data_IF_825371505664
#
_entry.id   IF_825371505664
#
_cell.length_a   1.000
_cell.length_b   1.000
_cell.length_c   1.000
_cell.angle_alpha   90.00
_cell.angle_beta   90.00
_cell.angle_gamma   90.00
#
_symmetry.space_group_name_H-M   'P 1'
#
loop_
_entity.id
_entity.type
_entity.pdbx_description
1 polymer ?
#
# COMPACT_ATOMS: atom_id res chain seq x y z
N UNK A 1 11.31 -28.81 -12.49
CA UNK A 1 10.88 -27.84 -13.35
C UNK A 1 11.16 -26.31 -12.65
N UNK A 2 11.82 -25.25 -12.92
CA UNK A 2 12.24 -23.87 -12.46
C UNK A 2 10.94 -23.61 -12.95
N UNK A 3 9.93 -22.87 -12.04
CA UNK A 3 8.88 -21.93 -12.15
C UNK A 3 9.54 -20.74 -12.82
N UNK A 4 9.10 -20.84 -14.04
CA UNK A 4 9.63 -19.54 -14.77
C UNK A 4 8.65 -18.07 -13.67
N UNK A 5 9.34 -16.67 -14.05
CA UNK A 5 8.65 -16.07 -13.12
C UNK A 5 7.43 -15.69 -14.49
N UNK A 6 6.85 -15.56 -13.66
CA UNK A 6 5.05 -15.32 -14.47
C UNK A 6 4.50 -13.50 -14.54
N UNK A 7 5.35 -13.18 -14.05
CA UNK A 7 5.49 -11.34 -14.05
C UNK A 7 6.77 -10.67 -13.96
N UNK A 8 6.54 -9.87 -15.52
CA UNK A 8 7.62 -8.87 -16.11
C UNK A 8 7.40 -7.48 -15.07
N UNK A 9 8.34 -6.62 -14.96
CA UNK A 9 7.89 -5.30 -15.01
C UNK A 9 7.97 -4.77 -16.12
N UNK A 10 6.78 -3.79 -15.91
CA UNK A 10 6.07 -2.84 -17.25
C UNK A 10 7.20 -1.90 -16.89
N UNK A 11 6.76 -0.76 -16.39
CA UNK A 11 7.01 0.79 -16.07
C UNK A 11 7.03 1.40 -14.62
N UNK A 12 7.78 2.40 -14.70
CA UNK A 12 7.78 3.27 -13.39
C UNK A 12 6.62 4.25 -13.39
N UNK A 13 6.24 4.42 -12.01
CA UNK A 13 5.30 5.83 -11.98
C UNK A 13 5.74 6.79 -10.85
N UNK A 14 5.91 8.11 -10.85
CA UNK A 14 5.83 8.75 -10.24
C UNK A 14 7.89 9.16 -10.02
N UNK A 15 7.84 9.91 -8.84
CA UNK A 15 9.61 10.55 -8.28
C UNK A 15 8.90 11.56 -7.61
N UNK A 16 10.26 11.55 -6.58
CA UNK A 16 10.39 11.87 -5.28
C UNK A 16 9.82 13.59 -5.75
N UNK A 17 9.26 14.38 -4.87
CA UNK A 17 8.42 15.61 -5.37
C UNK A 17 7.63 16.03 -3.60
N UNK A 18 8.32 17.05 -2.79
CA UNK A 18 7.77 17.69 -1.46
C UNK A 18 6.19 18.82 -2.30
N UNK A 19 6.90 19.38 -3.22
CA UNK A 19 5.99 20.32 -4.08
C UNK A 19 4.54 19.97 -4.31
N UNK A 20 3.81 20.77 -4.50
CA UNK A 20 2.64 20.21 -5.19
C UNK A 20 3.01 20.02 -7.06
N UNK A 21 1.85 19.33 -7.22
CA UNK A 21 2.08 18.95 -8.84
C UNK A 21 2.63 17.15 -9.22
N UNK A 22 3.54 17.01 -9.85
CA UNK A 22 4.15 15.97 -10.56
C UNK A 22 4.99 15.17 -9.47
N UNK A 23 4.66 13.75 -9.25
CA UNK A 23 5.75 13.47 -8.06
C UNK A 23 4.77 13.12 -6.72
N UNK A 24 5.56 12.21 -6.14
CA UNK A 24 5.05 11.69 -4.54
C UNK A 24 6.15 11.87 -3.73
N UNK A 25 5.69 12.36 -2.08
CA UNK A 25 5.71 12.47 -1.42
C UNK A 25 5.78 11.30 -0.31
N UNK A 26 6.31 10.29 0.13
CA UNK A 26 6.83 9.26 1.03
C UNK A 26 4.26 8.63 0.91
N UNK A 27 4.49 8.40 -0.57
CA UNK A 27 3.41 7.34 -1.18
C UNK A 27 3.11 6.52 -0.23
N UNK A 28 1.93 6.03 0.47
CA UNK A 28 1.41 5.13 1.44
C UNK A 28 0.64 3.89 0.70
N UNK A 29 -0.06 4.19 -0.23
CA UNK A 29 -1.37 3.88 -0.69
C UNK A 29 -1.82 4.36 -1.78
N UNK A 30 -2.69 3.70 -2.79
CA UNK A 30 -3.64 4.13 -4.23
C UNK A 30 -4.61 3.26 -4.30
N UNK A 31 -5.27 4.02 -5.27
CA UNK A 31 -6.41 3.37 -6.08
C UNK A 31 -6.67 3.69 -7.32
N UNK A 32 -7.27 2.98 -7.99
CA UNK A 32 -7.57 2.94 -9.37
C UNK A 32 -9.21 3.58 -9.43
N UNK A 33 -9.21 4.58 -10.22
CA UNK A 33 -10.93 4.32 -10.37
C UNK A 33 -11.30 3.92 -12.27
N UNK A 34 -12.72 4.03 -12.30
CA UNK A 34 -13.22 2.49 -13.55
C UNK A 34 -12.59 3.04 -14.75
N UNK A 35 -12.02 4.74 -14.77
CA UNK A 35 -11.49 5.02 -15.94
C UNK A 35 -9.90 4.71 -16.08
N UNK A 36 -9.36 4.13 -14.90
CA UNK A 36 -8.15 3.83 -14.79
C UNK A 36 -7.32 4.87 -14.43
N UNK A 37 -7.48 6.08 -13.72
CA UNK A 37 -6.94 7.11 -13.78
C UNK A 37 -6.33 6.81 -11.93
N UNK A 38 -4.92 7.12 -11.25
CA UNK A 38 -4.45 6.65 -10.37
C UNK A 38 -4.69 7.98 -9.22
N UNK A 39 -5.28 7.32 -8.37
CA UNK A 39 -5.00 8.56 -7.18
C UNK A 39 -4.22 7.77 -6.12
N UNK A 40 -2.79 8.51 -5.92
CA UNK A 40 -1.55 8.08 -5.48
C UNK A 40 -1.47 9.35 -3.54
N UNK A 41 -1.99 8.64 -2.42
CA UNK A 41 -2.16 8.55 -1.52
C UNK A 41 -0.60 9.24 -0.66
N UNK A 42 -0.49 10.40 -0.74
CA UNK A 42 1.04 10.52 0.05
C UNK A 42 1.27 11.46 1.43
N UNK A 43 1.56 10.52 2.59
CA UNK A 43 1.84 10.59 3.75
C UNK A 43 2.91 12.04 4.16
N UNK A 44 3.56 11.80 3.09
CA UNK A 44 4.92 13.23 3.24
C UNK A 44 6.16 12.87 4.22
N UNK A 45 7.14 13.97 4.32
CA UNK A 45 7.95 13.92 5.15
C UNK A 45 7.67 14.57 6.84
N UNK A 46 8.01 14.45 7.79
CA UNK A 46 8.03 15.10 8.92
C UNK A 46 9.35 15.86 9.23
N UNK A 47 10.55 15.64 7.79
CA UNK A 47 11.55 16.95 8.22
C UNK A 47 11.49 18.00 7.51
N UNK A 48 10.19 18.25 7.01
CA UNK A 48 10.34 19.87 6.04
C UNK A 48 8.96 20.42 6.25
N UNK A 49 9.50 22.06 5.91
CA UNK A 49 9.05 22.71 6.78
C UNK A 49 7.39 23.09 5.75
N UNK A 50 7.84 22.22 4.58
CA UNK A 50 6.74 21.86 3.56
C UNK A 50 5.86 20.86 3.65
N UNK A 51 5.96 20.34 4.94
CA UNK A 51 5.30 19.10 5.04
C UNK A 51 3.12 18.90 4.75
N UNK A 52 3.09 20.35 5.13
CA UNK A 52 1.49 20.34 4.45
C UNK A 52 1.22 20.76 3.16
N UNK A 53 2.24 20.66 2.25
CA UNK A 53 2.13 20.18 0.60
C UNK A 53 2.10 19.14 0.27
N UNK A 54 3.05 18.36 1.21
CA UNK A 54 4.00 17.15 0.62
C UNK A 54 2.55 16.14 1.29
N UNK A 55 1.38 16.41 2.01
CA UNK A 55 0.36 15.54 2.35
C UNK A 55 -0.59 15.56 1.39
N UNK A 56 -0.75 14.69 0.45
CA UNK A 56 -2.31 15.07 -0.75
C UNK A 56 -1.88 13.85 -1.64
N UNK A 57 -3.30 13.87 -1.98
CA UNK A 57 -3.61 13.16 -2.53
C UNK A 57 -3.60 13.44 -4.26
N UNK A 58 -2.54 12.66 -4.99
CA UNK A 58 -1.85 13.11 -6.56
C UNK A 58 -3.06 12.25 -7.23
N UNK A 59 -3.51 13.09 -8.69
CA UNK A 59 -4.53 12.28 -9.49
C UNK A 59 -3.34 12.07 -10.67
N UNK A 60 -3.58 10.71 -11.36
CA UNK A 60 -2.33 10.74 -12.56
C UNK A 60 -2.76 9.90 -13.49
N UNK A 61 -2.49 9.51 -14.66
CA UNK A 61 -2.79 8.80 -15.70
C UNK A 61 -1.63 7.18 -15.61
N UNK A 62 -1.90 6.12 -15.95
CA UNK A 62 -1.18 5.16 -15.56
C UNK A 62 0.34 5.59 -16.61
N UNK A 63 0.54 6.62 -17.84
CA UNK A 63 1.54 7.27 -18.53
C UNK A 63 1.74 8.44 -17.97
N UNK A 64 1.55 8.98 -16.63
CA UNK A 64 2.06 10.10 -16.26
C UNK A 64 1.36 11.28 -16.68
N UNK A 65 0.36 11.38 -17.23
CA UNK A 65 -0.28 12.60 -17.66
C UNK A 65 -0.93 13.01 -15.79
N UNK A 66 -0.20 14.30 -15.49
CA UNK A 66 -0.59 14.87 -14.26
C UNK A 66 -2.08 15.33 -14.22
N UNK A 67 -2.94 15.10 -13.59
CA UNK A 67 -4.49 15.98 -13.21
C UNK A 67 -4.84 17.03 -13.07
N UNK A 68 -4.37 16.37 -11.66
CA UNK A 68 -4.98 17.04 -9.90
C UNK A 68 -4.35 16.48 -9.37
N UNK A 69 -4.37 17.49 -7.96
CA UNK A 69 -4.19 16.91 -6.30
C UNK A 69 -5.40 17.77 -5.60
N UNK A 70 -5.53 17.34 -4.33
CA UNK A 70 -6.33 17.67 -3.25
C UNK A 70 -5.60 17.15 -2.27
N UNK A 71 -6.54 17.52 -1.03
CA UNK A 71 -6.24 17.88 0.31
C UNK A 71 -4.60 18.09 0.48
N UNK A 72 -4.78 18.65 2.16
CA UNK A 72 -3.14 19.01 2.29
C UNK A 72 -2.81 18.47 3.77
N UNK A 73 -1.55 19.20 4.15
CA UNK A 73 -1.69 18.39 5.91
C UNK A 73 -2.37 19.92 6.68
N UNK A 74 -3.03 19.03 7.83
CA UNK A 74 -3.47 19.14 8.44
C UNK A 74 -4.58 19.14 9.45
N UNK A 75 -5.16 19.25 10.62
CA UNK A 75 -6.35 18.76 11.67
C UNK A 75 -8.13 19.18 10.91
N UNK A 76 -8.09 20.09 9.84
CA UNK A 76 -9.62 20.34 9.53
C UNK A 76 -10.15 19.19 8.30
N UNK A 77 -11.41 20.07 8.21
CA UNK A 77 -12.41 18.91 7.04
C UNK A 77 -11.65 19.08 5.92
N UNK A 78 -11.03 17.37 5.44
CA UNK A 78 -10.38 17.67 4.03
C UNK A 78 -8.92 17.64 4.16
N UNK A 79 -8.73 18.12 5.29
CA UNK A 79 -7.09 18.28 5.38
C UNK A 79 -6.84 16.31 6.30
N UNK A 80 -5.45 16.14 6.13
CA UNK A 80 -4.52 14.49 6.32
C UNK A 80 -3.61 14.98 7.36
N UNK A 81 -3.35 14.13 8.61
CA UNK A 81 -2.24 14.66 9.14
C UNK A 81 -1.03 12.94 9.02
N UNK A 82 -1.25 11.91 9.19
CA UNK A 82 -0.48 10.59 9.09
C UNK A 82 -1.54 9.84 8.39
N UNK A 83 -1.68 9.64 6.76
CA UNK A 83 -2.74 9.33 6.33
C UNK A 83 -1.96 7.78 6.22
N UNK A 84 -3.26 6.67 6.46
CA UNK A 84 -2.61 4.99 6.26
C UNK A 84 -3.34 4.40 4.99
N UNK A 85 -4.37 4.71 4.69
CA UNK A 85 -4.92 3.77 3.22
C UNK A 85 -5.64 4.66 2.36
N UNK A 86 -5.97 4.38 1.51
CA UNK A 86 -7.07 4.59 0.81
C UNK A 86 -8.26 3.76 -0.42
N UNK A 87 -9.53 4.18 -0.14
CA UNK A 87 -10.20 2.93 -0.90
C UNK A 87 -10.94 3.85 -1.85
N UNK A 88 -11.68 3.13 -2.41
CA UNK A 88 -12.87 3.51 -3.31
C UNK A 88 -13.91 3.04 -3.28
N UNK A 89 -14.87 3.20 -3.35
CA UNK A 89 -16.30 3.22 -3.26
C UNK A 89 -17.01 2.46 -4.73
N UNK A 90 -18.28 2.04 -4.95
CA UNK A 90 -18.71 1.35 -6.73
C UNK A 90 -19.24 3.07 -7.19
N UNK A 91 -19.62 3.70 -6.16
CA UNK A 91 -19.86 5.38 -6.95
C UNK A 91 -18.93 6.31 -6.89
N UNK A 92 -17.82 5.68 -6.75
CA UNK A 92 -16.16 6.48 -7.04
C UNK A 92 -15.94 7.49 -6.14
N UNK A 93 -16.51 7.11 -4.81
CA UNK A 93 -15.91 8.22 -3.92
C UNK A 93 -15.10 7.45 -2.90
N UNK A 94 -14.42 8.92 -2.86
CA UNK A 94 -12.57 8.02 -2.34
C UNK A 94 -12.75 8.14 -0.30
N UNK A 95 -12.36 7.21 0.20
CA UNK A 95 -11.83 7.07 1.52
C UNK A 95 -10.49 6.84 1.97
N UNK A 96 -9.72 8.10 2.92
CA UNK A 96 -9.00 8.18 3.42
C UNK A 96 -8.91 8.04 4.38
N UNK A 97 -8.00 6.66 5.61
CA UNK A 97 -7.75 7.01 6.79
C UNK A 97 -6.75 7.57 7.61
N UNK A 98 -6.92 7.61 8.53
CA UNK A 98 -5.75 8.96 9.17
C UNK A 98 -5.39 8.73 10.31
N UNK A 99 -4.36 7.67 10.60
CA UNK A 99 -3.91 7.26 11.53
C UNK A 99 -3.58 8.18 12.68
N UNK A 100 -3.20 9.73 12.86
CA UNK A 100 -3.00 10.63 14.01
C UNK A 100 -4.55 11.19 13.62
N UNK A 101 -5.35 11.29 12.74
CA UNK A 101 -6.37 11.79 13.47
C UNK A 101 -7.76 11.21 13.86
N UNK A 102 -7.49 9.88 13.64
CA UNK A 102 -8.32 8.11 14.25
C UNK A 102 -9.57 8.47 13.59
N UNK A 103 -9.50 9.45 12.10
CA UNK A 103 -11.02 9.64 11.11
C UNK A 103 -10.54 8.63 10.18
N UNK A 104 -12.15 8.43 8.87
CA UNK A 104 -11.93 7.91 8.03
C UNK A 104 -12.73 9.89 7.21
N UNK A 105 -12.15 10.06 6.49
CA UNK A 105 -12.43 11.26 5.29
C UNK A 105 -12.71 10.82 4.12
N UNK A 106 -14.04 11.49 3.41
CA UNK A 106 -14.82 10.99 2.43
C UNK A 106 -14.23 12.30 1.67
N UNK A 107 -14.23 11.69 -0.29
CA UNK A 107 -13.62 13.04 -0.95
C UNK A 107 -14.63 12.21 -2.30
N UNK A 108 -15.14 13.10 -3.14
CA UNK A 108 -15.65 12.76 -4.43
C UNK A 108 -14.23 12.89 -5.16
N UNK A 109 -14.59 12.47 -6.75
CA UNK A 109 -13.25 12.30 -7.58
C UNK A 109 -12.43 13.63 -7.94
N UNK A 110 -13.42 14.81 -7.62
CA UNK A 110 -13.13 15.87 -7.82
C UNK A 110 -11.96 16.43 -6.73
N UNK A 111 -11.97 15.68 -5.32
CA UNK A 111 -11.26 15.98 -3.94
C UNK A 111 -11.79 16.98 -3.36
N UNK A 112 -13.16 17.29 -3.57
CA UNK A 112 -13.63 17.77 -2.52
C UNK A 112 -14.22 17.14 -1.33
N UNK A 113 -13.88 17.72 -0.51
CA UNK A 113 -14.41 17.31 0.66
C UNK A 113 -15.59 16.86 1.04
N UNK A 114 -16.40 15.61 1.23
CA UNK A 114 -17.62 15.35 1.49
C UNK A 114 -18.24 15.31 3.15
N UNK A 115 -17.18 14.33 3.79
CA UNK A 115 -17.63 14.32 4.88
C UNK A 115 -16.93 13.12 6.08
N UNK A 116 -16.86 13.18 7.27
CA UNK A 116 -15.75 12.60 7.80
C UNK A 116 -16.31 11.56 9.01
N UNK A 117 -15.76 10.70 9.78
CA UNK A 117 -16.66 9.81 10.84
C UNK A 117 -15.23 8.91 11.68
N UNK A 118 -15.45 9.04 12.39
CA UNK A 118 -14.60 8.19 13.72
C UNK A 118 -14.14 9.24 14.76
N UNK A 119 -13.37 8.57 16.00
CA UNK A 119 -12.57 9.08 16.88
C UNK A 119 -12.10 8.23 17.34
N UNK A 120 -11.26 9.00 18.22
CA UNK A 120 -9.90 7.79 19.11
C UNK A 120 -10.93 7.17 20.45
N UNK A 121 -10.25 5.78 20.45
CA UNK A 121 -10.62 4.82 21.41
C UNK A 121 -10.97 3.45 21.01
N UNK A 122 -11.55 2.69 21.63
CA UNK A 122 -11.72 1.31 21.76
C UNK A 122 -13.04 0.57 21.79
N UNK A 123 -13.93 1.51 21.51
CA UNK A 123 -15.51 0.69 21.49
C UNK A 123 -16.03 0.76 20.47
N UNK A 124 -16.92 0.06 19.47
CA UNK A 124 -17.63 0.47 18.72
C UNK A 124 -17.83 1.84 17.94
N UNK A 125 -17.56 1.90 16.58
CA UNK A 125 -17.00 2.92 15.94
C UNK A 125 -15.34 4.06 16.19
N UNK A 126 -15.22 3.67 17.02
CA UNK A 126 -14.19 4.22 17.86
C UNK A 126 -12.74 3.32 17.04
N UNK A 127 -11.42 4.40 16.72
CA UNK A 127 -10.57 3.98 16.15
C UNK A 127 -9.09 3.96 17.21
N UNK A 128 -8.25 2.98 16.80
CA UNK A 128 -6.67 3.16 17.43
C UNK A 128 -5.75 3.14 16.32
N UNK A 129 -5.13 3.92 15.64
CA UNK A 129 -4.66 3.86 14.60
C UNK A 129 -5.17 3.51 13.46
N UNK A 130 -6.62 3.64 12.63
CA UNK A 130 -7.12 3.07 11.01
C UNK A 130 -5.59 2.98 10.41
N UNK A 131 -5.82 1.77 9.55
CA UNK A 131 -4.85 1.23 8.72
C UNK A 131 -5.33 0.81 7.77
N UNK A 132 -5.31 0.07 6.99
CA UNK A 132 -6.02 -0.83 5.68
C UNK A 132 -7.28 -0.70 5.87
N UNK A 133 -7.89 -0.87 4.59
CA UNK A 133 -8.96 -0.05 4.32
C UNK A 133 -9.77 -1.06 2.84
N UNK A 134 -10.82 -1.67 2.51
CA UNK A 134 -11.01 -2.36 1.67
C UNK A 134 -12.92 -2.72 1.72
N UNK A 135 -13.36 -2.18 0.67
CA UNK A 135 -14.71 -2.87 0.41
C UNK A 135 -15.12 -4.10 0.46
N UNK A 136 -15.98 -4.61 1.10
CA UNK A 136 -16.68 -5.73 0.99
C UNK A 136 -18.14 -6.04 -0.19
N UNK A 137 -18.57 -7.12 -0.99
CA UNK A 137 -19.40 -7.39 -2.35
C UNK A 137 -21.16 -6.79 -1.47
N UNK A 138 -21.39 -6.05 -0.42
CA UNK A 138 -22.12 -5.78 -0.07
C UNK A 138 -22.32 -4.02 -0.26
N UNK A 139 -20.71 -3.48 -1.05
CA UNK A 139 -20.31 -1.94 -0.79
C UNK A 139 -20.28 -1.28 0.85
N UNK A 140 -19.65 -2.30 2.19
CA UNK A 140 -19.24 -1.95 3.53
C UNK A 140 -18.00 -2.02 3.23
N UNK A 141 -18.05 -1.00 4.11
CA UNK A 141 -16.14 -0.54 4.33
C UNK A 141 -15.42 -1.36 5.41
N UNK A 142 -14.43 -2.08 5.39
CA UNK A 142 -14.07 -2.69 6.22
C UNK A 142 -12.77 -1.86 6.59
N UNK A 143 -12.55 -1.98 7.73
CA UNK A 143 -10.98 -0.69 8.66
C UNK A 143 -10.53 -1.97 9.45
N UNK A 144 -9.57 -1.77 9.25
CA UNK A 144 -8.46 -2.39 10.15
C UNK A 144 -8.15 -1.25 11.27
N UNK A 145 -8.30 -1.67 12.47
CA UNK A 145 -8.04 -0.96 13.91
C UNK A 145 -6.73 -1.11 14.42
N UNK A 146 -5.79 -0.90 13.79
CA UNK A 146 -4.53 -1.70 14.14
C UNK A 146 -4.14 -1.60 16.11
N UNK A 147 -4.00 -0.74 16.50
CA UNK A 147 -3.83 -0.97 17.53
C UNK A 147 -4.57 -1.67 18.94
N UNK A 148 -6.37 -1.45 18.35
CA UNK A 148 -6.87 -2.06 18.97
C UNK A 148 -7.17 -3.78 18.33
N UNK A 149 -6.27 -4.21 17.37
CA UNK A 149 -5.95 -5.65 17.02
C UNK A 149 -7.21 -5.76 16.16
N UNK A 150 -7.85 -5.35 15.38
CA UNK A 150 -9.35 -6.09 15.41
C UNK A 150 -9.47 -5.36 13.92
N UNK A 151 -10.77 -5.80 13.09
CA UNK A 151 -11.44 -5.48 11.96
C UNK A 151 -12.34 -5.00 12.12
N UNK A 152 -13.28 -3.61 11.49
CA UNK A 152 -14.34 -3.18 12.36
C UNK A 152 -15.08 -2.93 11.03
N UNK A 153 -16.44 -3.44 10.30
CA UNK A 153 -17.37 -3.28 9.12
C UNK A 153 -18.35 -2.10 9.42
N UNK A 154 -18.19 -1.25 8.44
CA UNK A 154 -19.36 -0.05 8.74
C UNK A 154 -20.02 0.09 7.09
N UNK A 155 -21.50 0.43 7.02
CA UNK A 155 -21.71 1.23 6.29
C UNK A 155 -20.79 2.35 5.53
N UNK A 156 -21.18 2.75 4.31
CA UNK A 156 -20.61 3.79 3.57
C UNK A 156 -20.36 5.02 4.06
N UNK A 157 -21.34 5.24 5.19
CA UNK A 157 -21.64 6.87 5.90
C UNK A 157 -21.42 6.44 7.13
N UNK A 158 -20.66 5.25 7.75
CA UNK A 158 -20.14 5.35 8.97
C UNK A 158 -20.32 4.58 10.13
N UNK A 159 -21.72 4.27 9.71
CA UNK A 159 -22.78 3.30 10.79
C UNK A 159 -22.04 1.62 10.66
N UNK A 160 -21.26 1.43 12.22
CA UNK A 160 -20.99 0.69 12.67
C UNK A 160 -21.68 -0.95 12.27
N UNK A 161 -21.43 -1.73 11.74
CA UNK A 161 -22.13 -3.16 11.65
C UNK A 161 -21.08 -4.33 12.16
N UNK A 162 -20.56 -4.38 12.66
CA UNK A 162 -19.64 -5.27 13.46
C UNK A 162 -17.95 -5.38 13.07
N UNK A 163 -17.65 -6.19 14.40
CA UNK A 163 -16.53 -6.53 14.24
C UNK A 163 -15.64 -7.89 14.46
N UNK A 164 -14.35 -8.14 14.28
CA UNK A 164 -13.80 -9.65 14.86
C UNK A 164 -12.30 -9.01 14.82
N UNK A 165 -11.57 -10.01 15.78
CA UNK A 165 -10.41 -9.79 16.15
C UNK A 165 -10.13 -9.54 17.65
N UNK A 166 -8.81 -9.31 17.66
CA UNK A 166 -8.39 -9.53 19.43
C UNK A 166 -6.95 -9.46 18.92
N UNK A 167 -6.18 -8.90 20.57
CA UNK A 167 -4.99 -9.01 20.32
C UNK A 167 -4.46 -10.38 21.03
N UNK A 168 -3.56 -11.11 19.91
CA UNK A 168 -3.10 -12.68 20.59
C UNK A 168 -1.97 -12.78 18.85
N UNK A 169 -1.77 -14.00 19.03
CA UNK A 169 -1.19 -14.91 17.57
C UNK A 169 -1.73 -16.20 17.92
N UNK A 170 -2.92 -16.70 17.86
CA UNK A 170 -3.41 -17.81 17.25
C UNK A 170 -4.46 -17.11 16.42
N UNK A 171 -5.27 -18.54 15.78
CA UNK A 171 -6.18 -18.01 14.18
C UNK A 171 -7.26 -17.20 14.48
N UNK A 172 -7.61 -16.19 13.90
CA UNK A 172 -8.50 -15.21 14.41
C UNK A 172 -8.08 -13.93 14.96
N UNK A 173 -6.86 -14.15 15.92
CA UNK A 173 -6.23 -13.06 16.53
C UNK A 173 -5.47 -12.26 15.68
N UNK A 174 -4.72 -11.04 16.03
CA UNK A 174 -3.90 -10.10 15.27
C UNK A 174 -3.22 -9.55 16.33
N UNK A 175 -1.74 -9.15 15.84
CA UNK A 175 -0.95 -8.12 16.48
C UNK A 175 -1.04 -7.10 15.65
N UNK A 176 -1.14 -5.98 15.52
CA UNK A 176 -1.12 -4.76 15.02
C UNK A 176 -1.28 -5.24 13.69
N UNK A 177 -2.44 -5.53 12.83
CA UNK A 177 -2.30 -5.90 11.40
C UNK A 177 -2.25 -4.47 10.47
N UNK A 178 -2.29 -4.33 9.67
CA UNK A 178 -2.04 -3.47 8.65
C UNK A 178 -2.88 -3.69 7.28
N UNK A 179 -2.71 -4.23 6.32
CA UNK A 179 -3.38 -4.07 5.36
C UNK A 179 -4.44 -5.28 5.19
N UNK A 180 -5.52 -4.68 4.64
CA UNK A 180 -6.40 -5.54 3.47
C UNK A 180 -7.10 -5.87 2.66
N UNK A 181 -7.74 -6.51 2.05
CA UNK A 181 -8.18 -6.79 0.83
C UNK A 181 -9.11 -7.79 0.67
N UNK A 182 -10.50 -7.71 0.12
CA UNK A 182 -11.23 -8.91 -0.28
C UNK A 182 -11.15 -9.77 -1.56
N UNK A 183 -11.66 -10.99 -1.88
CA UNK A 183 -11.74 -11.52 -3.28
C UNK A 183 -13.07 -11.77 -3.65
N UNK A 184 -13.31 -12.02 -4.78
CA UNK A 184 -14.66 -12.29 -5.55
C UNK A 184 -15.19 -13.50 -5.01
N UNK A 185 -15.22 -13.94 -3.75
CA UNK A 185 -16.21 -14.40 -3.03
C UNK A 185 -16.48 -14.26 -1.58
N UNK A 186 -16.27 -12.73 -1.39
CA UNK A 186 -16.28 -12.17 -0.31
C UNK A 186 -15.40 -12.63 0.53
N UNK A 187 -14.45 -13.52 0.70
CA UNK A 187 -13.31 -13.59 1.84
C UNK A 187 -12.34 -12.50 1.86
N UNK A 188 -11.96 -12.12 3.39
CA UNK A 188 -11.34 -10.73 3.48
C UNK A 188 -9.65 -11.53 4.26
N UNK A 189 -8.79 -10.98 3.26
CA UNK A 189 -7.23 -11.09 3.81
C UNK A 189 -6.90 -10.03 4.50
N UNK A 190 -6.03 -10.42 5.42
CA UNK A 190 -5.25 -8.85 6.28
C UNK A 190 -4.04 -9.73 6.65
N UNK A 191 -3.07 -8.62 6.32
CA UNK A 191 -1.76 -8.68 7.27
C UNK A 191 -1.26 -8.49 8.29
N UNK A 192 -1.23 -9.19 8.81
CA UNK A 192 -0.99 -9.32 10.61
C UNK A 192 0.43 -9.02 10.81
N UNK A 193 0.66 -7.67 11.16
CA UNK A 193 1.71 -7.22 10.31
C UNK A 193 3.30 -7.88 12.10
N UNK A 194 2.79 -7.85 12.85
CA UNK A 194 3.45 -8.40 14.03
C UNK A 194 3.62 -9.53 14.57
N UNK A 195 2.59 -10.52 13.59
CA UNK A 195 2.55 -11.84 13.80
C UNK A 195 3.28 -12.56 12.17
N UNK A 196 3.87 -11.77 11.65
CA UNK A 196 4.47 -12.18 10.31
C UNK A 196 3.78 -13.16 9.29
N UNK A 197 2.34 -12.79 9.28
CA UNK A 197 1.89 -13.48 8.57
C UNK A 197 0.43 -13.05 7.53
N UNK A 198 -0.08 -13.97 6.84
CA UNK A 198 -1.40 -12.76 6.51
C UNK A 198 -2.72 -13.85 7.06
N UNK A 199 -3.85 -13.49 7.22
CA UNK A 199 -4.81 -14.17 7.46
C UNK A 199 -5.72 -14.22 6.70
N UNK A 200 -6.68 -15.37 6.15
CA UNK A 200 -7.83 -15.23 5.64
C UNK A 200 -9.22 -15.57 6.54
N UNK A 201 -10.23 -15.12 6.22
CA UNK A 201 -11.29 -14.99 6.94
C UNK A 201 -12.43 -14.94 5.52
N UNK A 202 -13.64 -16.03 6.05
CA UNK A 202 -15.14 -15.83 5.60
C UNK A 202 -15.71 -13.92 5.36
N UNK A 203 -17.01 -13.73 4.71
CA UNK A 203 -17.18 -12.61 5.40
C UNK A 203 -17.84 -12.16 5.99
N UNK A 204 -18.05 -13.40 7.11
CA UNK A 204 -18.67 -12.88 8.77
C UNK A 204 -17.25 -12.80 9.51
N UNK A 205 -16.35 -12.70 9.11
CA UNK A 205 -14.88 -12.54 9.38
C UNK A 205 -14.82 -13.94 10.58
N UNK A 206 -15.35 -14.74 10.14
CA UNK A 206 -14.37 -16.65 10.77
C UNK A 206 -13.33 -16.74 9.93
N UNK A 207 -12.28 -16.84 10.92
CA UNK A 207 -10.88 -17.38 10.64
C UNK A 207 -10.97 -18.56 9.18
N UNK A 208 -10.70 -18.62 8.21
CA UNK A 208 -10.31 -19.78 7.04
C UNK A 208 -8.83 -20.25 7.00
N UNK A 209 -7.93 -19.65 7.11
CA UNK A 209 -6.33 -20.21 7.00
C UNK A 209 -5.59 -19.20 7.26
N UNK A 210 -4.47 -19.54 7.42
CA UNK A 210 -2.84 -18.43 7.64
C UNK A 210 -2.04 -19.06 6.71
N UNK A 211 -1.15 -17.72 6.52
CA UNK A 211 -0.26 -18.26 5.67
C UNK A 211 1.50 -17.63 6.46
N UNK A 212 2.46 -17.78 6.50
CA UNK A 212 3.89 -17.31 6.73
C UNK A 212 3.83 -17.36 8.04
N UNK A 213 5.14 -17.27 8.44
CA UNK A 213 6.51 -17.28 9.68
C UNK A 213 7.36 -16.04 9.68
N UNK A 214 7.45 -15.86 11.03
CA UNK A 214 8.69 -14.51 10.77
C UNK A 214 10.21 -15.17 10.05
N UNK A 215 10.55 -14.58 8.96
CA UNK A 215 11.83 -14.95 8.26
C UNK A 215 11.68 -14.11 6.82
N UNK A 216 13.12 -14.88 6.03
CA UNK A 216 13.01 -13.95 5.02
C UNK A 216 13.11 -14.64 4.27
N UNK A 217 13.27 -16.49 4.40
CA UNK A 217 12.98 -17.47 3.09
C UNK A 217 11.65 -17.28 2.15
N UNK A 218 11.28 -18.36 1.84
CA UNK A 218 10.25 -18.33 0.74
C UNK A 218 8.86 -18.91 1.30
N UNK A 219 7.69 -18.21 1.43
CA UNK A 219 6.63 -17.76 2.39
C UNK A 219 6.84 -17.86 3.46
N UNK A 220 8.05 -17.37 4.23
CA UNK A 220 8.29 -16.58 5.23
C UNK A 220 8.11 -14.95 5.61
N UNK A 221 7.64 -14.20 6.48
CA UNK A 221 7.40 -12.87 6.26
C UNK A 221 8.15 -11.95 7.10
N UNK A 222 8.40 -10.79 7.30
CA UNK A 222 9.31 -10.05 8.21
C UNK A 222 8.04 -8.60 8.07
N UNK A 223 7.01 -8.18 8.97
CA UNK A 223 6.19 -7.34 8.91
C UNK A 223 5.33 -6.95 7.40
N UNK A 224 4.64 -7.93 6.91
CA UNK A 224 4.03 -7.59 5.89
C UNK A 224 3.00 -6.87 6.37
N UNK A 225 2.94 -5.84 5.54
CA UNK A 225 2.05 -4.33 5.18
C UNK A 225 1.09 -4.33 4.28
N UNK A 226 1.11 -5.18 3.40
CA UNK A 226 -0.20 -4.75 2.11
C UNK A 226 -0.29 -6.46 1.65
N UNK A 227 -1.47 -6.69 1.35
CA UNK A 227 -2.21 -7.67 0.92
C UNK A 227 -3.08 -7.60 -0.29
N UNK A 228 -2.47 -8.37 -1.63
CA UNK A 228 -4.17 -8.25 -2.36
C UNK A 228 -4.32 -9.70 -3.10
N UNK A 229 -5.08 -9.91 -3.99
CA UNK A 229 -5.40 -11.10 -4.08
C UNK A 229 -6.60 -10.92 -5.68
N UNK A 230 -5.29 -11.53 -6.48
CA UNK A 230 -6.05 -11.28 -7.74
C UNK A 230 -7.43 -12.83 -8.03
N UNK A 231 -7.82 -11.89 -9.08
CA UNK A 231 -9.30 -13.57 -9.60
C UNK A 231 -9.03 -14.63 -9.70
N UNK A 232 -8.38 -14.91 -9.75
CA UNK A 232 -7.93 -17.11 -10.05
C UNK A 232 -6.83 -17.34 -8.16
N UNK A 233 -7.11 -15.97 -7.25
CA UNK A 233 -7.26 -16.62 -5.86
C UNK A 233 -5.67 -16.22 -5.33
N UNK A 234 -4.44 -16.01 -6.20
CA UNK A 234 -3.31 -15.77 -6.06
C UNK A 234 -3.07 -14.40 -5.63
N UNK A 235 -2.34 -14.54 -4.29
CA UNK A 235 -1.97 -13.96 -3.49
C UNK A 235 -0.46 -13.18 -3.13
N UNK A 236 -0.95 -11.43 -3.54
CA UNK A 236 -0.01 -11.16 -2.78
C UNK A 236 0.77 -10.38 -2.04
N UNK A 237 1.74 -10.09 -1.59
CA UNK A 237 2.41 -9.67 -0.21
C UNK A 237 2.96 -8.44 -0.22
N UNK A 238 3.28 -7.54 0.51
CA UNK A 238 4.15 -6.64 0.32
C UNK A 238 4.92 -7.08 1.82
N UNK A 239 6.17 -8.08 1.44
CA UNK A 239 6.80 -7.73 2.95
C UNK A 239 7.88 -6.61 3.09
N UNK A 240 7.18 -6.18 3.86
CA UNK A 240 7.64 -4.55 4.01
C UNK A 240 8.81 -4.74 5.03
N UNK A 241 8.71 -5.60 5.69
CA UNK A 241 10.55 -5.57 6.59
C UNK A 241 12.06 -6.33 5.67
N UNK A 242 11.35 -7.47 4.82
CA UNK A 242 11.84 -7.63 3.78
C UNK A 242 12.01 -7.27 2.41
N UNK A 243 11.71 -5.92 2.70
CA UNK A 243 12.19 -5.02 0.91
C UNK A 243 11.81 -5.42 -0.50
N UNK A 244 10.43 -6.71 -0.40
CA UNK A 244 10.42 -7.49 -1.53
C UNK A 244 8.27 -7.63 -1.48
N UNK A 245 8.26 -7.82 -2.50
CA UNK A 245 6.94 -8.74 -2.96
C UNK A 245 7.14 -10.38 -3.21
N UNK A 246 6.16 -10.92 -2.51
CA UNK A 246 5.88 -12.23 -2.23
C UNK A 246 4.69 -12.83 -3.26
N UNK A 247 4.00 -13.60 -3.81
CA UNK A 247 3.39 -14.34 -4.61
C UNK A 247 3.30 -15.69 -3.93
N UNK A 248 2.08 -15.78 -3.57
CA UNK A 248 1.58 -17.13 -3.15
C UNK A 248 0.52 -17.89 -4.03
N UNK A 249 0.33 -18.98 -4.10
CA UNK A 249 -0.89 -19.32 -4.77
C UNK A 249 -2.09 -19.58 -3.77
N UNK A 250 -3.57 -19.78 -3.77
CA UNK A 250 -4.47 -19.68 -3.34
C UNK A 250 -4.25 -20.82 -1.83
N UNK A 251 -3.54 -21.76 -1.68
CA UNK A 251 -3.08 -22.41 -1.00
C UNK A 251 -2.16 -22.22 -0.33
N UNK A 252 -1.38 -20.81 -0.05
CA UNK A 252 -0.37 -20.27 0.65
C UNK A 252 1.10 -20.83 -0.23
N UNK A 253 1.00 -21.33 -1.00
CA UNK A 253 2.28 -22.09 -1.68
C UNK A 253 3.34 -21.19 -2.36
N UNK A 254 4.30 -20.83 -2.04
CA UNK A 254 5.09 -19.90 -2.56
C UNK A 254 5.28 -19.89 -3.93
N UNK A 255 5.11 -18.93 -4.94
CA UNK A 255 5.01 -19.15 -6.44
C UNK A 255 6.48 -18.15 -6.92
N UNK A 256 6.58 -16.98 -6.35
CA UNK A 256 7.40 -15.53 -6.77
C UNK A 256 7.89 -14.83 -5.73
N UNK A 257 9.07 -14.13 -6.06
CA UNK A 257 9.76 -13.06 -5.66
C UNK A 257 10.02 -11.96 -5.76
N UNK A 258 9.90 -10.90 -5.87
CA UNK A 258 10.83 -10.03 -6.58
C UNK A 258 10.95 -8.43 -5.83
N UNK A 259 12.40 -8.03 -6.16
CA UNK A 259 12.43 -7.14 -5.02
C UNK A 259 12.65 -5.60 -6.06
N UNK A 260 12.08 -5.50 -7.13
CA UNK A 260 11.98 -4.02 -7.50
C UNK A 260 13.01 -4.20 -8.86
N UNK A 261 12.35 -2.64 -9.74
CA UNK A 261 13.72 -2.35 -10.67
C UNK A 261 14.20 -1.00 -10.35
N UNK A 262 15.05 -0.83 -11.44
CA UNK A 262 15.70 0.84 -11.55
C UNK A 262 15.54 1.78 -12.87
N UNK A 263 14.61 1.38 -13.24
CA UNK A 263 13.86 2.00 -14.56
C UNK A 263 13.37 3.49 -14.42
N UNK A 264 13.47 4.71 -14.70
CA UNK A 264 12.74 6.03 -14.48
C UNK A 264 11.62 6.30 -14.86
N UNK A 265 10.74 7.17 -14.34
CA UNK A 265 9.60 7.20 -14.35
C UNK A 265 9.62 8.41 -15.54
N UNK A 266 8.56 8.56 -16.37
CA UNK A 266 8.26 9.74 -17.20
C UNK A 266 8.79 10.94 -16.58
N UNK A 267 7.91 11.22 -15.35
CA UNK A 267 8.27 12.17 -14.63
C UNK A 267 10.15 12.67 -14.24
N UNK A 268 10.22 11.51 -13.33
CA UNK A 268 12.24 11.70 -13.92
C UNK A 268 12.67 11.80 -15.24
N UNK A 269 12.12 11.56 -15.70
CA UNK A 269 13.00 11.56 -17.09
C UNK A 269 12.80 13.32 -18.11
N UNK A 270 11.96 13.74 -17.25
CA UNK A 270 11.60 14.87 -17.43
C UNK A 270 12.26 16.10 -16.98
N UNK A 271 12.46 15.88 -15.51
CA UNK A 271 13.26 16.44 -14.33
C UNK A 271 14.85 16.28 -15.24
N UNK A 272 15.16 15.10 -15.39
CA UNK A 272 16.88 15.26 -15.82
C UNK A 272 16.78 15.88 -17.31
N UNK A 273 15.68 15.99 -17.86
CA UNK A 273 16.41 16.83 -19.25
C UNK A 273 16.98 18.32 -18.93
N UNK A 274 16.62 19.07 -17.77
CA UNK A 274 16.84 20.13 -17.01
C UNK A 274 18.21 19.80 -15.48
N UNK A 275 18.74 18.79 -15.58
CA UNK A 275 19.65 18.54 -14.77
C UNK A 275 20.43 16.88 -15.27
N UNK A 276 21.21 17.32 -16.00
CA UNK A 276 21.82 16.31 -16.80
C UNK A 276 22.67 16.21 -16.17
N UNK A 277 23.21 17.05 -15.66
CA UNK A 277 24.84 16.32 -14.68
C UNK A 277 24.31 15.18 -13.73
N UNK A 278 23.33 15.43 -13.06
CA UNK A 278 22.48 14.17 -12.56
C UNK A 278 22.56 12.90 -13.04
N UNK A 279 21.57 13.33 -13.91
CA UNK A 279 21.51 12.04 -15.05
C UNK A 279 23.00 11.06 -15.55
N UNK A 280 23.65 12.30 -15.72
CA UNK A 280 25.40 11.54 -15.79
C UNK A 280 26.05 10.68 -14.69
N UNK A 281 25.83 11.46 -13.44
CA UNK A 281 26.25 10.66 -12.51
C UNK A 281 25.15 9.43 -12.02
N UNK A 282 23.99 9.39 -12.79
CA UNK A 282 23.16 8.13 -12.29
C UNK A 282 23.58 7.09 -13.44
N UNK A 283 23.89 7.65 -14.53
CA UNK A 283 24.50 6.55 -15.51
C UNK A 283 25.71 5.86 -15.48
N UNK A 284 26.26 6.75 -14.55
CA UNK A 284 27.95 6.16 -13.98
C UNK A 284 27.69 5.09 -13.05
N UNK A 285 26.68 5.36 -12.19
CA UNK A 285 26.41 4.69 -10.94
C UNK A 285 26.14 3.04 -11.67
N UNK A 286 26.67 2.17 -10.47
CA UNK A 286 26.42 0.42 -10.19
C UNK A 286 25.22 0.32 -9.70
N UNK A 287 23.97 0.22 -10.83
CA UNK A 287 22.85 0.03 -10.51
C UNK A 287 22.65 -1.91 -9.63
N UNK A 288 24.01 -2.41 -9.65
CA UNK A 288 23.99 -3.65 -8.86
C UNK A 288 25.05 -3.85 -8.36
N UNK A 289 25.43 -3.08 -7.18
CA UNK A 289 26.61 -2.91 -6.24
C UNK A 289 27.25 -4.46 -5.64
N UNK A 290 28.01 -5.19 -5.53
CA UNK A 290 28.73 -6.19 -4.39
C UNK A 290 28.60 -5.65 -3.73
N UNK A 291 27.45 -5.12 -2.44
CA UNK A 291 27.38 -4.68 -1.08
C UNK A 291 28.63 -6.03 -0.07
N UNK A 292 29.30 -5.02 0.44
CA UNK A 292 29.76 -5.95 1.37
C UNK A 292 29.65 -6.07 2.91
N UNK A 293 28.51 -6.05 3.00
CA UNK A 293 27.33 -5.45 4.38
C UNK A 293 27.88 -6.73 5.64
N UNK A 294 28.25 -6.06 6.25
CA UNK A 294 28.97 -6.69 7.86
C UNK A 294 27.57 -7.83 8.29
N UNK A 295 27.87 -8.97 9.05
CA UNK A 295 26.73 -9.24 9.53
C UNK A 295 26.05 -8.78 10.23
N UNK A 296 24.95 -8.82 9.56
CA UNK A 296 23.51 -8.42 11.12
C UNK A 296 22.74 -7.87 9.58
N UNK A 297 21.15 -7.46 10.02
CA UNK A 297 20.25 -7.41 9.26
C UNK A 297 20.00 -6.29 8.30
N UNK A 298 20.65 -7.01 7.28
CA UNK A 298 20.89 -6.48 5.60
C UNK A 298 20.15 -5.85 4.47
N UNK A 299 18.98 -6.49 4.68
CA UNK A 299 17.89 -6.64 3.45
C UNK A 299 17.82 -4.62 3.71
N UNK A 300 17.80 -3.93 5.01
CA UNK A 300 17.46 -2.84 4.71
C UNK A 300 18.28 -1.76 4.21
N UNK A 301 19.88 -1.77 4.88
CA UNK A 301 21.23 -0.86 3.82
C UNK A 301 20.81 -1.67 2.87
N UNK A 302 20.77 -2.30 2.19
CA UNK A 302 21.12 -2.73 1.00
C UNK A 302 20.50 -2.22 0.27
N UNK A 303 18.95 -2.25 0.43
CA UNK A 303 17.52 -1.68 0.02
C UNK A 303 17.99 -0.29 -0.17
N UNK A 304 18.22 0.56 0.92
CA UNK A 304 18.63 1.74 1.03
C UNK A 304 19.42 2.26 0.00
N UNK A 305 20.40 1.16 -0.53
CA UNK A 305 21.65 1.70 -0.97
C UNK A 305 21.75 1.14 -2.72
N UNK A 306 21.01 0.53 -2.57
CA UNK A 306 20.79 0.14 -4.14
C UNK A 306 19.32 0.98 -4.80
N UNK A 307 19.53 1.83 -6.04
CA UNK A 307 18.32 2.07 -6.72
C UNK A 307 17.25 1.18 -6.99
N UNK A 308 18.17 0.09 -7.67
CA UNK A 308 16.73 -0.97 -8.22
C UNK A 308 15.96 -1.77 -7.13
N UNK A 309 16.54 -1.50 -5.82
CA UNK A 309 15.13 -2.45 -4.95
C UNK A 309 14.02 -1.91 -4.46
N UNK A 310 13.11 -2.13 -3.77
CA UNK A 310 12.24 -1.52 -3.19
C UNK A 310 12.94 -1.68 -1.66
N UNK A 311 12.44 -0.06 -1.51
CA UNK A 311 12.45 0.17 -0.17
C UNK A 311 11.98 0.68 0.52
N UNK A 312 11.05 -0.25 1.68
CA UNK A 312 9.62 0.12 2.64
C UNK A 312 8.30 -0.37 1.21
N UNK A 313 8.18 -1.23 0.38
CA UNK A 313 6.90 -0.96 0.05
C UNK A 313 5.96 -1.44 0.67
N UNK A 314 5.21 -0.76 0.85
CA UNK A 314 3.69 -0.49 1.90
C UNK A 314 2.49 -0.98 1.53
N UNK A 315 2.15 -1.49 -0.31
CA UNK A 315 1.22 -1.74 -0.34
C UNK A 315 1.84 -2.02 -1.61
N UNK A 316 0.86 -3.37 -2.17
CA UNK A 316 0.79 -4.05 -3.56
C UNK A 316 -1.15 -3.94 -3.60
N UNK A 317 -1.45 -3.65 -4.69
CA UNK A 317 -3.02 -3.76 -5.42
C UNK A 317 -2.50 -4.49 -6.97
N UNK A 318 -3.92 -5.30 -7.15
CA UNK A 318 -3.84 -6.37 -8.34
C UNK A 318 -5.17 -5.25 -9.22
N UNK A 319 -5.29 -5.10 -9.96
CA UNK A 319 -6.31 -4.29 -11.30
C UNK A 319 -6.92 -5.66 -11.81
N UNK A 320 -7.91 -5.73 -12.48
CA UNK A 320 -9.09 -6.57 -13.06
C UNK A 320 -8.38 -6.90 -14.43
N UNK A 321 -7.16 -6.59 -14.94
CA UNK A 321 -5.85 -6.91 -16.33
C UNK A 321 -5.10 -7.91 -15.68
N UNK A 322 -4.97 -8.04 -14.32
CA UNK A 322 -3.78 -8.62 -13.99
C UNK A 322 -2.46 -7.88 -13.26
N UNK A 323 -2.49 -6.08 -13.86
CA UNK A 323 -1.46 -5.65 -13.15
C UNK A 323 -0.89 -5.59 -12.01
N UNK A 324 0.09 -5.66 -11.37
CA UNK A 324 0.75 -5.60 -10.33
C UNK A 324 1.14 -3.99 -9.80
N UNK A 325 0.82 -3.11 -8.94
CA UNK A 325 0.84 -2.06 -8.77
C UNK A 325 1.89 -2.37 -7.17
N UNK A 326 3.17 -1.60 -6.73
CA UNK A 326 4.01 -1.80 -5.71
C UNK A 326 4.12 -0.20 -5.54
N UNK A 327 3.75 0.13 -4.13
CA UNK A 327 3.91 0.80 -3.69
C UNK A 327 5.25 1.29 -2.63
N UNK A 328 6.44 1.85 -3.38
CA UNK A 328 7.56 1.90 -2.80
C UNK A 328 7.80 3.25 -2.28
N UNK A 329 7.17 2.89 -0.97
CA UNK A 329 7.59 4.79 0.00
C UNK A 329 8.41 5.21 -0.07
N UNK A 330 9.89 4.84 0.44
CA UNK A 330 11.14 5.47 0.73
C UNK A 330 11.78 5.13 -0.70
N UNK A 331 11.59 4.90 -1.98
CA UNK A 331 11.86 5.61 -2.97
C UNK A 331 10.87 6.35 -3.68
N UNK A 332 9.82 7.12 -3.34
CA UNK A 332 8.52 7.99 -4.19
C UNK A 332 7.98 7.40 -5.29
N UNK A 333 7.76 6.42 -5.41
CA UNK A 333 7.44 5.42 -6.69
C UNK A 333 6.25 4.42 -6.60
N UNK A 334 5.96 4.56 -7.32
CA UNK A 334 4.92 3.08 -8.07
C UNK A 334 5.64 2.31 -9.08
N UNK A 335 6.24 1.18 -8.29
CA UNK A 335 6.36 0.05 -9.85
C UNK A 335 5.05 -0.76 -10.39
N UNK A 336 5.04 -1.13 -11.54
CA UNK A 336 4.03 -2.18 -12.38
C UNK A 336 4.26 -3.08 -12.76
N UNK A 337 4.17 -4.00 -12.56
CA UNK A 337 4.42 -5.55 -13.10
C UNK A 337 2.80 -6.35 -13.97
N UNK A 338 3.57 -7.01 -15.08
CA UNK A 338 2.07 -7.70 -15.86
C UNK A 338 2.52 -9.36 -15.91
N UNK A 339 1.67 -9.81 -15.63
CA UNK A 339 1.37 -11.35 -15.92
C UNK A 339 2.15 -11.43 -17.56
N UNK A 340 3.52 -12.78 -17.31
CA UNK A 340 3.75 -13.43 -18.58
C UNK A 340 2.35 -13.80 -19.20
N UNK A 341 2.04 -13.16 -20.42
CA UNK A 341 0.70 -13.78 -21.62
C UNK A 341 1.22 -15.11 -22.12
#
# INVERSE_FOLDING_TARGET
MGIRSTHQYSHTIGFFSLQGGRGFACPVDMVLDSEGLLYVLSRGSSESDEWVVAKRITVCSLSEEYLNQFSSGGIGNGEIMWPSAIAMDDAEKIYVADDALQRISIFNKQGQFLDSWGVMGSGNGEFDRPAGMAFDDDNNLLVVDGLNNRVQRYTRDGQFLGQWGRLGNRDGEFNMPWGITTDRSGNVYVADWRNDRIQKFDADGKHLSSWGTTGDGDGQFYRPSGVAVDEEGTIYVADWGNHRIQILGPDGSFYEKFRGESMLSTWALEYFTTNQDELEEREKANMEPELNLAQGNFSSDESASVEKLFWGPTTVKVDDQGRVFVVDTSRHRIQVFVKDS
#
